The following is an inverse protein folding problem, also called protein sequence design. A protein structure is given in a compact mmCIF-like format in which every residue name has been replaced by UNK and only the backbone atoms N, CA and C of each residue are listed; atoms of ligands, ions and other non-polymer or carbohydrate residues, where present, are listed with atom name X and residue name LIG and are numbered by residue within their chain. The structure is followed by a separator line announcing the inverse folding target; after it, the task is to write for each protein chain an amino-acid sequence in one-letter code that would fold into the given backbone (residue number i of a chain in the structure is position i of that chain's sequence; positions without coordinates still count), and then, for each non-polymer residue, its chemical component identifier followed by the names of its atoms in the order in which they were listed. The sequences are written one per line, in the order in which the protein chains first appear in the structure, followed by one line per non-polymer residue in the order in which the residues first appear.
data_IF_570820575247
#
_entry.id   IF_570820575247
#
_cell.length_a   1.000
_cell.length_b   1.000
_cell.length_c   1.000
_cell.angle_alpha   90.00
_cell.angle_beta   90.00
_cell.angle_gamma   90.00
#
_symmetry.space_group_name_H-M   'P 1'
#
loop_
_entity.id
_entity.type
_entity.pdbx_description
1 polymer ?
#
# COMPACT_ATOMS: atom_id res chain seq x y z
N UNK A 1 11.81 7.07 -1.05
CA UNK A 1 10.76 6.53 -2.26
C UNK A 1 11.74 6.15 -2.87
N UNK A 2 13.30 6.96 -3.53
CA UNK A 2 14.23 7.08 -3.94
C UNK A 2 14.98 5.69 -4.29
N UNK A 3 15.14 4.89 -2.59
CA UNK A 3 15.88 3.73 -3.08
C UNK A 3 14.87 2.48 -3.63
N UNK A 4 13.67 2.45 -3.54
CA UNK A 4 12.94 1.92 -4.65
C UNK A 4 12.90 2.07 -5.89
N UNK A 5 12.89 3.61 -6.17
CA UNK A 5 12.91 3.77 -8.02
C UNK A 5 14.15 3.14 -7.98
N UNK A 6 15.83 3.11 -7.45
CA UNK A 6 16.82 2.92 -7.67
C UNK A 6 16.96 0.99 -7.73
N UNK A 7 16.43 0.19 -6.99
CA UNK A 7 16.04 -0.81 -6.97
C UNK A 7 15.29 -1.35 -8.30
N UNK A 8 14.43 -0.58 -8.66
CA UNK A 8 13.44 -1.24 -10.17
C UNK A 8 14.66 -0.53 -11.10
N UNK A 9 15.75 0.60 -11.35
CA UNK A 9 16.20 0.75 -11.94
C UNK A 9 17.25 -0.10 -12.14
N UNK A 10 17.82 -0.91 -11.30
CA UNK A 10 18.98 -1.43 -10.98
C UNK A 10 18.83 -2.88 -11.67
N UNK A 11 17.35 -3.53 -11.24
CA UNK A 11 16.67 -4.61 -12.18
C UNK A 11 16.58 -4.35 -13.14
N UNK A 12 15.89 -3.29 -14.06
CA UNK A 12 15.99 -3.18 -15.24
C UNK A 12 17.05 -2.66 -16.36
N UNK A 13 18.42 -2.36 -15.58
CA UNK A 13 19.69 -2.63 -16.20
C UNK A 13 20.52 -3.85 -15.78
N UNK A 14 19.81 -4.30 -15.00
CA UNK A 14 20.49 -6.13 -15.09
C UNK A 14 20.52 -6.78 -16.40
N UNK A 15 21.40 -7.56 -16.91
CA UNK A 15 21.80 -8.79 -17.85
C UNK A 15 21.66 -10.30 -18.14
N UNK A 16 20.18 -10.74 -17.77
CA UNK A 16 19.02 -10.42 -18.54
C UNK A 16 18.61 -9.13 -17.75
N UNK A 17 17.56 -7.85 -18.12
CA UNK A 17 16.71 -7.53 -17.70
C UNK A 17 15.70 -8.43 -16.69
N UNK A 18 15.41 -7.72 -15.31
CA UNK A 18 14.63 -8.20 -14.21
C UNK A 18 13.74 -7.18 -14.15
N UNK A 19 12.77 -7.94 -14.79
CA UNK A 19 11.02 -6.77 -14.26
C UNK A 19 9.83 -7.47 -13.01
N UNK A 20 10.00 -7.00 -12.05
CA UNK A 20 9.17 -7.41 -10.97
C UNK A 20 8.12 -6.30 -10.97
N UNK A 21 7.81 -5.04 -11.52
CA UNK A 21 6.88 -3.86 -10.84
C UNK A 21 6.67 -4.13 -12.62
N UNK A 22 4.34 -4.52 -12.14
CA UNK A 22 3.86 -4.15 -13.26
C UNK A 22 3.33 -2.49 -13.78
N UNK A 23 2.39 -2.52 -14.53
CA UNK A 23 1.74 -1.36 -15.20
C UNK A 23 1.12 -0.83 -13.63
N UNK A 24 0.56 -1.88 -12.54
CA UNK A 24 -0.30 -1.26 -11.66
C UNK A 24 1.01 -0.70 -10.74
N UNK A 25 1.78 -1.70 -10.70
CA UNK A 25 3.08 -0.86 -9.73
C UNK A 25 3.30 0.40 -9.95
N UNK A 26 3.78 0.87 -11.05
CA UNK A 26 3.96 2.10 -11.89
C UNK A 26 2.79 2.83 -11.53
N UNK A 27 1.37 2.57 -12.04
CA UNK A 27 -0.04 3.64 -11.76
C UNK A 27 0.42 3.56 -10.03
N UNK A 28 0.39 2.57 -8.96
CA UNK A 28 0.59 3.11 -7.50
C UNK A 28 1.67 4.33 -7.29
N UNK A 29 2.97 4.01 -8.11
CA UNK A 29 4.11 4.82 -8.10
C UNK A 29 3.55 6.42 -8.63
N UNK A 30 3.14 6.53 -9.40
CA UNK A 30 2.43 7.82 -10.04
C UNK A 30 0.95 8.14 -9.22
N UNK A 31 0.18 7.72 -8.36
CA UNK A 31 -0.72 8.05 -7.61
C UNK A 31 -0.56 8.31 -5.91
N UNK A 32 1.01 7.90 -5.61
CA UNK A 32 1.36 8.48 -4.52
C UNK A 32 2.04 9.53 -4.81
N UNK A 33 2.47 9.69 -5.71
CA UNK A 33 3.78 11.52 -5.88
C UNK A 33 2.49 12.06 -6.39
N UNK A 34 1.52 11.57 -7.33
CA UNK A 34 0.16 12.61 -7.49
C UNK A 34 -0.23 13.36 -6.01
N UNK A 35 -0.52 12.11 -4.69
CA UNK A 35 -1.45 12.59 -3.64
C UNK A 35 -0.60 13.42 -3.46
N UNK A 36 0.95 13.07 -2.96
CA UNK A 36 1.78 13.91 -1.87
C UNK A 36 1.63 15.59 -2.70
N UNK A 37 1.82 15.48 -4.28
CA UNK A 37 1.93 16.76 -4.83
C UNK A 37 0.74 17.50 -4.66
N UNK A 38 -0.43 17.05 -4.82
CA UNK A 38 -2.09 17.43 -4.03
C UNK A 38 -1.60 18.37 -2.95
N UNK A 39 -1.27 17.16 -1.74
CA UNK A 39 -1.05 17.84 -0.02
C UNK A 39 -0.49 18.35 -0.35
N UNK A 40 0.65 19.02 -1.06
CA UNK A 40 1.79 19.71 -0.71
C UNK A 40 2.84 19.45 0.14
N UNK A 41 2.88 18.24 0.61
CA UNK A 41 3.59 17.38 1.24
C UNK A 41 3.64 16.28 1.33
N UNK A 42 5.01 15.34 1.84
CA UNK A 42 4.55 13.93 1.72
C UNK A 42 3.72 13.33 2.69
N UNK A 43 2.94 12.99 2.86
CA UNK A 43 1.54 12.10 3.23
C UNK A 43 2.32 10.45 3.55
N UNK A 44 2.80 10.22 2.18
CA UNK A 44 2.63 8.59 2.13
C UNK A 44 3.86 8.82 1.54
N UNK A 45 4.41 7.14 1.03
CA UNK A 45 5.80 6.44 0.35
C UNK A 45 6.02 5.33 0.31
N UNK A 46 5.85 5.03 -1.09
CA UNK A 46 5.76 3.77 -1.48
C UNK A 46 7.29 3.29 -1.36
N UNK A 47 7.10 1.56 -1.65
CA UNK A 47 8.57 0.97 -1.52
C UNK A 47 7.84 -0.74 -2.38
N UNK A 48 8.69 -0.87 -3.26
CA UNK A 48 8.39 -2.10 -3.82
C UNK A 48 9.73 -3.09 -3.69
N UNK A 49 9.27 -4.55 -3.43
CA UNK A 49 10.26 -5.77 -2.91
C UNK A 49 10.31 -6.47 -3.74
N UNK A 50 11.68 -6.66 -5.28
CA UNK A 50 11.16 -7.89 -6.14
C UNK A 50 9.82 -8.26 -6.09
N UNK A 51 8.81 -7.80 -6.09
CA UNK A 51 7.35 -8.20 -6.77
C UNK A 51 6.66 -6.42 -7.00
N UNK A 52 5.47 -7.14 -7.51
CA UNK A 52 4.67 -5.98 -7.91
C UNK A 52 3.70 -5.53 -6.84
N UNK A 53 3.89 -6.10 -5.40
CA UNK A 53 2.81 -5.57 -4.26
C UNK A 53 4.14 -3.97 -3.60
N UNK A 54 2.54 -3.25 -3.61
CA UNK A 54 3.14 -1.67 -3.36
C UNK A 54 3.03 -1.66 -1.74
N UNK A 55 3.61 -1.48 -0.66
CA UNK A 55 3.91 -1.03 0.10
C UNK A 55 3.83 0.23 0.40
N UNK A 56 3.40 0.65 1.49
CA UNK A 56 3.10 2.24 1.63
C UNK A 56 2.93 2.73 2.78
N UNK A 57 3.95 3.72 3.39
CA UNK A 57 4.24 4.09 4.87
C UNK A 57 3.30 5.33 4.94
N UNK A 58 2.65 5.41 5.98
CA UNK A 58 1.71 6.89 6.33
C UNK A 58 1.69 6.88 7.74
N UNK A 59 1.27 8.13 8.29
CA UNK A 59 1.13 8.38 9.38
C UNK A 59 -0.33 8.01 9.54
N UNK A 60 -0.27 7.33 10.77
CA UNK A 60 -2.19 6.97 11.39
C UNK A 60 -3.17 7.92 10.87
N UNK A 61 -2.68 9.27 11.49
CA UNK A 61 -3.95 9.75 11.29
C UNK A 61 -4.13 10.65 10.24
N UNK A 62 -3.47 10.11 8.94
CA UNK A 62 -3.40 10.31 7.37
C UNK A 62 -3.39 8.97 7.00
N UNK A 63 -3.80 8.03 7.40
CA UNK A 63 -4.29 6.88 6.68
C UNK A 63 -5.74 6.91 6.17
N UNK A 64 -6.65 7.24 6.63
CA UNK A 64 -8.48 7.31 6.68
C UNK A 64 -8.50 7.89 5.07
N UNK A 65 -7.67 8.87 4.84
CA UNK A 65 -7.77 9.80 3.24
C UNK A 65 -6.85 9.43 2.36
N UNK A 66 -5.57 8.55 2.76
CA UNK A 66 -4.84 7.66 1.89
C UNK A 66 -5.88 6.44 1.25
N UNK A 67 -6.29 6.06 2.43
CA UNK A 67 -7.59 5.25 1.90
C UNK A 67 -8.50 4.94 0.89
N UNK A 68 -9.07 6.54 1.15
CA UNK A 68 -9.77 7.08 0.36
C UNK A 68 -9.83 7.00 -1.14
N UNK A 69 -8.07 7.52 -0.74
CA UNK A 69 -7.73 8.30 -2.10
C UNK A 69 -7.53 6.84 -3.08
N UNK A 70 -7.21 5.82 -2.50
CA UNK A 70 -6.55 5.15 -2.91
C UNK A 70 -7.83 4.07 -3.71
N UNK A 71 -9.31 4.01 -2.91
CA UNK A 71 -10.27 3.56 -3.48
C UNK A 71 -10.79 4.01 -4.52
N UNK A 72 -10.36 5.46 -4.71
CA UNK A 72 -11.40 6.58 -5.68
C UNK A 72 -10.63 5.75 -6.91
N UNK A 73 -9.47 5.32 -7.26
CA UNK A 73 -8.67 4.65 -8.48
C UNK A 73 -8.48 3.21 -8.40
N UNK A 74 -8.59 2.73 -7.04
CA UNK A 74 -8.48 1.28 -7.39
C UNK A 74 -10.02 0.47 -6.60
N UNK A 75 -11.01 0.75 -6.58
CA UNK A 75 -12.02 0.68 -5.88
C UNK A 75 -11.99 -0.92 -5.82
N UNK A 76 -12.19 -1.11 -4.50
CA UNK A 76 -12.01 -2.82 -3.56
C UNK A 76 -12.68 -3.06 -2.72
N UNK A 77 -13.04 -4.45 -2.70
CA UNK A 77 -14.00 -5.04 -1.83
C UNK A 77 -13.72 -4.57 -0.48
N UNK A 78 -14.57 -3.75 0.48
CA UNK A 78 -13.43 -4.26 2.37
C UNK A 78 -13.79 -5.90 2.80
N UNK A 79 -14.27 -6.70 2.44
CA UNK A 79 -14.32 -7.83 2.52
C UNK A 79 -12.66 -8.67 2.26
N UNK A 80 -11.91 -7.75 1.43
CA UNK A 80 -10.62 -7.67 1.29
C UNK A 80 -9.53 -7.14 2.34
N UNK A 81 -9.86 -6.56 2.88
CA UNK A 81 -9.19 -4.94 4.09
C UNK A 81 -8.82 -6.06 5.16
N UNK A 82 -7.87 -5.98 5.24
CA UNK A 82 -7.12 -6.97 6.54
C UNK A 82 -6.27 -5.69 7.38
N UNK A 83 -7.27 -5.49 8.87
CA UNK A 83 -6.53 -4.29 9.58
C UNK A 83 -6.13 -4.62 10.51
N UNK A 84 -5.38 -4.64 11.11
CA UNK A 84 -5.27 -4.72 12.77
C UNK A 84 -5.89 -4.41 13.41
N UNK A 85 -6.30 -3.06 13.43
CA UNK A 85 -7.71 -1.94 14.50
C UNK A 85 -8.65 -2.05 13.75
N UNK A 86 -9.60 -3.28 13.87
CA UNK A 86 -10.95 -2.76 13.35
C UNK A 86 -11.93 -1.55 13.53
N UNK A 87 -11.58 -0.60 14.51
CA UNK A 87 -11.77 0.70 14.47
C UNK A 87 -11.27 1.86 13.53
N UNK A 88 -9.90 1.35 13.19
CA UNK A 88 -9.18 2.15 11.72
C UNK A 88 -9.88 1.61 10.82
N UNK A 89 -10.06 0.65 10.69
CA UNK A 89 -10.96 0.21 9.33
C UNK A 89 -12.38 0.60 9.03
N UNK A 90 -12.96 0.56 10.36
CA UNK A 90 -14.17 1.60 10.13
C UNK A 90 -14.55 2.94 9.73
N UNK A 91 -12.98 3.66 10.29
CA UNK A 91 -12.84 5.08 10.13
C UNK A 91 -12.39 5.12 8.11
N UNK A 92 -11.51 4.45 8.18
CA UNK A 92 -10.71 4.21 6.64
C UNK A 92 -12.14 4.26 5.50
N UNK A 93 -13.49 2.98 6.04
CA UNK A 93 -14.58 2.88 5.24
C UNK A 93 -15.38 3.94 5.13
N UNK A 94 -15.42 4.84 5.90
CA UNK A 94 -16.52 5.88 6.06
C UNK A 94 -15.58 7.06 5.80
N UNK A 95 -14.62 7.34 5.46
CA UNK A 95 -14.10 8.36 4.96
C UNK A 95 -14.18 8.40 3.46
N UNK A 96 -14.26 9.49 2.92
CA UNK A 96 -14.74 9.74 1.59
C UNK A 96 -13.33 10.70 0.85
N UNK A 97 -13.03 10.53 -0.33
CA UNK A 97 -11.99 10.80 -0.46
C UNK A 97 -12.18 12.11 -0.91
N UNK A 98 -11.29 13.29 -0.45
CA UNK A 98 -11.76 14.56 -1.12
C UNK A 98 -11.50 14.82 -3.27
N UNK A 99 -12.79 15.60 -2.92
CA UNK A 99 -13.29 15.78 -4.58
C UNK A 99 -11.39 15.89 -5.33
N UNK A 100 -10.73 16.50 -4.81
CA UNK A 100 -9.59 17.07 -5.46
C UNK A 100 -8.63 15.69 -5.56
N UNK A 101 -8.80 15.20 -4.96
CA UNK A 101 -7.93 13.26 -5.07
C UNK A 101 -8.84 12.75 -5.92
N UNK A 102 -9.75 12.70 -6.04
CA UNK A 102 -10.57 11.79 -6.98
C UNK A 102 -9.75 11.15 -8.43
N UNK A 103 -9.28 11.99 -9.48
CA UNK A 103 -8.98 11.75 -10.54
C UNK A 103 -7.32 12.36 -10.75
N UNK A 104 -6.56 11.38 -9.67
CA UNK A 104 -5.45 12.02 -9.51
C UNK A 104 -4.37 11.80 -11.16
N UNK A 105 -4.70 10.48 -11.57
CA UNK A 105 -4.32 9.61 -12.72
C UNK A 105 -5.29 9.11 -13.27
N UNK A 106 -4.69 9.17 -14.68
CA UNK A 106 -5.51 8.19 -15.93
C UNK A 106 -5.13 6.93 -15.94
N UNK A 107 -5.67 6.13 -15.37
CA UNK A 107 -5.74 4.39 -15.28
C UNK A 107 -6.81 3.31 -15.21
N UNK A 108 -6.76 2.65 -15.86
CA UNK A 108 -8.17 1.73 -16.14
C UNK A 108 -8.52 1.05 -13.94
N UNK A 109 -9.60 1.60 -13.68
CA UNK A 109 -9.94 1.59 -12.52
C UNK A 109 -10.04 0.05 -11.94
N UNK A 110 -9.20 -0.67 -11.03
CA UNK A 110 -9.60 -2.41 -11.02
C UNK A 110 -9.56 -2.32 -9.20
N UNK A 111 -9.72 -4.15 -8.78
CA UNK A 111 -9.76 -3.53 -7.22
C UNK A 111 -7.84 -4.38 -7.17
N UNK A 112 -7.62 -4.13 -5.80
CA UNK A 112 -6.70 -4.76 -5.53
C UNK A 112 -6.85 -6.39 -5.03
N UNK A 113 -5.96 -7.37 -4.71
CA UNK A 113 -6.41 -8.76 -4.39
C UNK A 113 -6.30 -8.58 -2.63
N UNK A 114 -5.47 -7.87 -2.24
CA UNK A 114 -5.62 -7.48 -0.83
C UNK A 114 -5.14 -5.88 -0.59
N UNK A 115 -5.63 -5.14 0.62
CA UNK A 115 -5.53 -4.04 1.27
C UNK A 115 -4.73 -4.90 2.70
N UNK A 116 -3.91 -4.59 3.16
CA UNK A 116 -2.78 -5.19 4.41
C UNK A 116 -2.80 -4.20 4.70
N UNK A 117 -3.62 -3.72 6.07
CA UNK A 117 -2.75 -2.75 7.12
C UNK A 117 -1.93 -3.36 8.61
N UNK A 118 -0.70 -2.35 8.92
CA UNK A 118 -0.34 -2.82 10.27
C UNK A 118 0.32 -2.14 10.56
N UNK A 119 0.53 -1.63 11.92
CA UNK A 119 1.60 -1.16 12.85
C UNK A 119 3.26 -1.43 12.89
N UNK A 120 4.02 -0.43 13.64
CA UNK A 120 4.90 -0.72 13.95
C UNK A 120 5.31 -2.08 14.79
N UNK A 121 5.74 -3.16 14.29
CA UNK A 121 5.46 -4.00 15.16
C UNK A 121 6.61 -4.89 16.13
N UNK A 122 6.51 -5.66 17.02
CA UNK A 122 7.16 -5.77 18.69
C UNK A 122 8.31 -6.87 18.27
N UNK A 123 8.38 -7.48 17.37
CA UNK A 123 9.00 -8.46 16.65
C UNK A 123 8.90 -9.80 17.00
N UNK A 124 9.63 -10.83 16.97
CA UNK A 124 9.35 -12.30 17.60
C UNK A 124 8.49 -12.56 18.73
N UNK A 125 8.03 -13.10 19.08
CA UNK A 125 7.16 -13.61 20.56
C UNK A 125 7.07 -15.18 20.67
N UNK A 126 7.86 -15.45 21.93
CA UNK A 126 7.63 -17.20 22.49
C UNK A 126 6.22 -17.33 22.69
N UNK A 127 5.61 -18.41 22.13
CA UNK A 127 3.96 -18.82 22.50
C UNK A 127 4.67 -20.06 23.13
N UNK A 128 3.28 -20.50 24.23
CA UNK A 128 3.41 -21.57 24.83
C UNK A 128 2.99 -22.94 24.28
N UNK A 129 3.44 -24.34 24.64
CA UNK A 129 3.20 -25.12 24.05
C UNK A 129 1.62 -25.47 23.35
N UNK A 130 0.40 -24.97 24.19
CA UNK A 130 -0.43 -24.57 23.44
C UNK A 130 -0.76 -24.74 21.90
N UNK A 131 0.51 -23.46 21.32
CA UNK A 131 0.09 -23.38 20.03
C UNK A 131 1.60 -23.91 19.42
N UNK A 132 1.79 -25.04 19.76
CA UNK A 132 2.84 -25.99 19.37
C UNK A 132 2.14 -26.02 18.22
N UNK A 133 2.97 -26.81 16.91
CA UNK A 133 2.64 -26.99 15.11
C UNK A 133 2.76 -28.62 15.56
N UNK A 134 2.96 -29.21 16.63
CA UNK A 134 3.69 -30.35 16.52
C UNK A 134 2.99 -31.09 17.75
N UNK A 135 2.16 -31.92 17.26
CA UNK A 135 0.99 -32.38 18.09
C UNK A 135 2.02 -33.48 19.45
N UNK A 136 1.75 -33.46 20.73
CA UNK A 136 2.36 -34.89 21.51
C UNK A 136 1.14 -36.05 21.41
#
# INVERSE_FOLDING_TARGET
MDESDDLQEICRTTTPPIQYATEDSYAMIRLVRAFNARRGRTLAAYTFDAGANCFIFTLEQDLPELVAMLMAHFPTNPDKFFFEDEKMKEVCLHTTAPEDCTNLIDYPKKSFEMLLESSVGAGVRLLGDEESLIKN
#
